data_IF_985227427074
#
_entry.id   IF_985227427074
#
_cell.length_a   1.000
_cell.length_b   1.000
_cell.length_c   1.000
_cell.angle_alpha   90.00
_cell.angle_beta   90.00
_cell.angle_gamma   90.00
#
_symmetry.space_group_name_H-M   'P 1'
#
loop_
_entity.id
_entity.type
_entity.pdbx_description
1 polymer ?
#
# COMPACT_ATOMS: atom_id res chain seq x y z
N UNK A 1 7.88 -10.32 8.71
CA UNK A 1 6.89 -10.50 7.65
C UNK A 1 5.68 -10.70 7.97
N UNK A 2 4.84 -10.88 8.82
CA UNK A 2 3.31 -10.57 9.34
C UNK A 2 3.23 -9.15 9.79
N UNK A 3 4.36 -8.51 10.60
CA UNK A 3 4.23 -7.50 11.05
C UNK A 3 4.74 -6.23 9.82
N UNK A 4 5.53 -6.71 9.09
CA UNK A 4 5.81 -5.55 8.03
C UNK A 4 4.63 -5.76 6.68
N UNK A 5 3.57 -6.77 6.91
CA UNK A 5 2.48 -6.81 5.80
C UNK A 5 1.50 -6.18 6.42
N UNK A 6 1.38 -6.15 7.45
CA UNK A 6 0.69 -5.62 8.78
C UNK A 6 0.92 -3.58 8.28
N UNK A 7 2.15 -3.39 8.44
CA UNK A 7 2.81 -2.05 8.70
C UNK A 7 2.48 -2.00 7.11
N UNK A 8 2.09 -2.60 5.78
CA UNK A 8 2.19 -2.31 4.17
C UNK A 8 0.78 -2.33 4.18
N UNK A 9 0.09 -2.81 4.99
CA UNK A 9 -1.70 -2.78 4.56
C UNK A 9 -2.18 -1.73 5.23
N UNK A 10 -1.84 -0.72 6.62
CA UNK A 10 -1.75 0.29 7.46
C UNK A 10 -1.11 1.22 6.29
N UNK A 11 -0.51 1.58 5.57
CA UNK A 11 0.44 2.22 4.65
C UNK A 11 -0.98 2.04 3.38
N UNK A 12 -1.19 1.62 2.67
CA UNK A 12 -2.45 1.20 1.76
C UNK A 12 -3.65 1.83 2.07
N UNK A 13 -4.25 1.75 3.13
CA UNK A 13 -5.46 2.09 3.73
C UNK A 13 -5.35 3.54 4.29
N UNK A 14 -4.37 4.34 4.77
CA UNK A 14 -3.67 5.96 4.92
C UNK A 14 -3.50 6.58 3.77
N UNK A 15 -3.21 6.09 2.51
CA UNK A 15 -3.26 6.78 1.48
C UNK A 15 -4.68 6.54 0.38
N UNK A 16 -5.30 5.86 0.48
CA UNK A 16 -6.61 5.95 0.48
C UNK A 16 -7.34 6.79 1.11
N UNK A 17 -7.26 6.37 2.27
CA UNK A 17 -7.72 8.10 3.37
C UNK A 17 -7.40 9.14 2.63
N UNK A 18 -6.33 9.32 2.64
CA UNK A 18 -6.19 10.98 1.68
C UNK A 18 -6.56 11.43 0.79
N UNK A 19 -6.83 10.01 -0.40
CA UNK A 19 -6.93 9.97 -1.37
C UNK A 19 -8.71 10.51 -1.54
N UNK A 20 -9.75 10.32 -0.83
CA UNK A 20 -11.16 10.66 0.07
C UNK A 20 -11.07 12.22 -0.18
N UNK A 21 -10.28 12.83 0.73
CA UNK A 21 -9.79 14.34 1.60
C UNK A 21 -10.44 15.12 -0.24
N UNK A 22 -11.34 15.99 0.40
CA UNK A 22 -11.93 17.19 -0.08
C UNK A 22 -10.74 18.11 -0.22
N UNK A 23 -10.65 18.87 -1.77
CA UNK A 23 -9.58 19.89 -2.23
C UNK A 23 -8.41 19.43 -2.64
N UNK A 24 -8.20 18.26 -2.71
CA UNK A 24 -6.65 17.63 -3.48
C UNK A 24 -6.39 18.34 -4.55
N UNK A 25 -5.21 18.96 -4.86
CA UNK A 25 -4.55 19.33 -6.08
C UNK A 25 -4.46 18.26 -6.90
N UNK A 26 -4.61 18.49 -7.92
CA UNK A 26 -4.37 17.22 -8.90
C UNK A 26 -3.09 16.86 -9.20
N UNK A 27 -2.03 17.74 -8.68
CA UNK A 27 -0.43 17.36 -8.18
C UNK A 27 -0.58 16.24 -7.18
N UNK A 28 -1.13 16.64 -6.09
CA UNK A 28 -1.33 15.91 -4.36
C UNK A 28 -2.07 14.67 -5.29
N UNK A 29 -3.17 14.69 -6.19
CA UNK A 29 -3.74 13.40 -5.71
C UNK A 29 -2.86 12.12 -7.34
N UNK A 30 -1.95 12.94 -7.82
CA UNK A 30 -0.92 11.90 -8.36
C UNK A 30 -0.22 11.71 -8.08
N UNK A 31 0.57 12.37 -6.68
CA UNK A 31 1.85 11.84 -5.56
C UNK A 31 0.70 11.13 -5.04
N UNK A 32 0.12 11.04 -4.23
CA UNK A 32 -1.09 9.50 -3.67
C UNK A 32 -1.10 8.66 -4.53
N UNK A 33 -1.34 8.71 -5.63
CA UNK A 33 -1.46 7.42 -6.67
C UNK A 33 -0.11 6.52 -6.52
N UNK A 34 0.78 7.80 -7.13
CA UNK A 34 1.96 6.80 -7.27
C UNK A 34 2.52 6.30 -6.02
N UNK A 35 2.07 6.95 -4.98
CA UNK A 35 2.45 6.19 -3.56
C UNK A 35 1.87 4.81 -3.70
N UNK A 36 0.24 4.72 -3.36
CA UNK A 36 -0.49 4.14 -3.45
C UNK A 36 0.25 3.02 -4.31
N UNK A 37 0.58 3.03 -5.45
CA UNK A 37 0.81 2.01 -6.40
C UNK A 37 1.98 1.18 -5.98
N UNK A 38 3.12 2.07 -5.43
CA UNK A 38 4.15 1.64 -5.14
C UNK A 38 3.66 0.75 -3.30
N UNK A 39 3.01 1.06 -2.82
CA UNK A 39 2.75 0.36 -1.63
C UNK A 39 1.61 -0.91 -1.98
N UNK A 40 0.82 -0.66 -2.80
CA UNK A 40 0.07 -1.67 -3.48
C UNK A 40 1.17 -3.27 -3.91
N UNK A 41 2.04 -2.22 -5.39
CA UNK A 41 3.39 -3.51 -5.78
C UNK A 41 3.87 -4.32 -4.48
N UNK A 42 4.62 -3.37 -3.51
CA UNK A 42 5.25 -3.74 -2.08
C UNK A 42 4.08 -5.11 -1.76
N UNK A 43 2.95 -4.40 -1.17
CA UNK A 43 2.32 -5.32 -0.22
C UNK A 43 2.03 -6.67 -1.28
N UNK A 44 1.67 -6.78 -2.56
CA UNK A 44 1.84 -7.93 -3.62
C UNK A 44 3.06 -9.18 -3.19
N UNK A 45 4.46 -8.40 -3.43
CA UNK A 45 5.20 -8.87 -3.39
C UNK A 45 5.40 -9.25 -1.65
N UNK A 46 5.22 -8.63 -0.46
CA UNK A 46 5.30 -9.41 0.63
C UNK A 46 4.44 -10.62 0.80
N UNK A 47 2.66 -10.46 0.11
CA UNK A 47 2.03 -11.74 0.40
C UNK A 47 2.60 -12.59 -0.54
N UNK A 48 3.39 -12.58 -1.52
CA UNK A 48 4.09 -14.21 -2.21
C UNK A 48 4.89 -14.51 -1.20
N UNK A 49 5.91 -13.96 -0.94
CA UNK A 49 6.98 -14.73 0.02
C UNK A 49 5.93 -14.94 0.90
N UNK A 50 5.39 -14.46 1.99
CA UNK A 50 4.70 -15.23 3.00
C UNK A 50 4.06 -16.48 3.03
N UNK A 51 3.35 -16.42 1.36
CA UNK A 51 2.44 -17.64 0.60
C UNK A 51 4.10 -19.18 0.47
N UNK A 52 4.76 -18.71 0.07
CA UNK A 52 5.87 -19.96 -0.51
C UNK A 52 6.37 -19.91 1.13
N UNK A 53 6.66 -19.50 2.03
CA UNK A 53 7.22 -19.69 3.61
C UNK A 53 5.76 -20.49 4.40
N UNK A 54 4.68 -20.53 3.91
CA UNK A 54 3.75 -21.27 4.02
C UNK A 54 3.45 -22.61 3.64
N UNK A 55 4.11 -22.60 2.22
CA UNK A 55 4.04 -23.92 1.34
C UNK A 55 5.19 -24.61 1.59
N UNK A 56 6.25 -24.12 2.18
CA UNK A 56 6.94 -25.14 2.96
C UNK A 56 6.96 -26.11 3.79
#
# INVERSE_FOLDING_TARGET
MLNELKDECLTCIKLINQLELDNLSEEQVDELLGELTASVTHLNTQSNNIKEEIEK
#
